data_IF_506297909899
#
_entry.id   IF_506297909899
#
_cell.length_a   1.000
_cell.length_b   1.000
_cell.length_c   1.000
_cell.angle_alpha   90.00
_cell.angle_beta   90.00
_cell.angle_gamma   90.00
#
_symmetry.space_group_name_H-M   'P 1'
#
loop_
_entity.id
_entity.type
_entity.pdbx_description
1 polymer ?
#
# COMPACT_ATOMS: atom_id res chain seq x y z
N UNK A 1 -34.52 -12.68 49.20
CA UNK A 1 -33.97 -12.00 49.64
C UNK A 1 -32.79 -12.34 48.43
N UNK A 2 -32.63 -11.56 47.14
CA UNK A 2 -31.82 -11.12 46.10
C UNK A 2 -30.61 -10.58 46.49
N UNK A 3 -29.53 -10.78 46.91
CA UNK A 3 -28.13 -9.58 46.86
C UNK A 3 -27.71 -9.91 45.22
N UNK A 4 -27.54 -8.64 45.30
CA UNK A 4 -26.43 -7.76 43.80
C UNK A 4 -25.28 -7.72 44.64
N UNK A 5 -24.60 -8.73 43.49
CA UNK A 5 -23.11 -8.08 44.14
C UNK A 5 -22.84 -7.48 42.46
N UNK A 6 -22.83 -6.26 42.64
CA UNK A 6 -22.29 -5.45 41.27
C UNK A 6 -20.29 -5.74 41.44
N UNK A 7 -19.89 -6.10 40.51
CA UNK A 7 -18.78 -5.91 40.26
C UNK A 7 -18.31 -4.43 39.55
N UNK A 8 -17.21 -3.40 40.03
CA UNK A 8 -17.17 -2.10 39.14
C UNK A 8 -16.36 -2.70 37.83
N UNK A 9 -16.63 -1.93 36.88
CA UNK A 9 -16.09 -1.80 35.67
C UNK A 9 -14.64 -0.74 36.05
N UNK A 10 -13.78 -1.83 35.52
CA UNK A 10 -12.04 -0.89 35.59
C UNK A 10 -12.75 0.27 34.24
N UNK A 11 -12.66 1.78 35.21
CA UNK A 11 -12.18 2.91 34.03
C UNK A 11 -11.44 2.76 33.24
N UNK A 12 -11.48 2.43 32.00
CA UNK A 12 -10.46 2.87 31.10
C UNK A 12 -10.15 4.32 31.14
N UNK A 13 -9.00 4.94 30.87
CA UNK A 13 -8.73 6.72 30.77
C UNK A 13 -9.39 6.85 29.84
N UNK A 14 -10.85 7.59 29.97
CA UNK A 14 -11.39 8.84 28.87
C UNK A 14 -10.31 9.86 28.64
N UNK A 15 -9.77 10.06 27.74
CA UNK A 15 -9.97 11.49 26.68
C UNK A 15 -9.29 12.41 27.02
N UNK A 16 -7.61 12.55 27.30
CA UNK A 16 -6.89 13.46 27.22
C UNK A 16 -6.66 14.24 25.97
N UNK A 17 -7.81 13.71 24.95
CA UNK A 17 -7.03 14.01 23.42
C UNK A 17 -8.42 15.33 23.19
N UNK A 18 -9.63 15.19 23.73
CA UNK A 18 -10.64 16.23 23.36
C UNK A 18 -9.75 17.55 23.65
N UNK A 19 -9.39 18.19 24.84
CA UNK A 19 -8.55 19.53 24.99
C UNK A 19 -7.85 19.75 24.06
N UNK A 20 -7.10 18.98 23.56
CA UNK A 20 -5.74 19.22 22.21
C UNK A 20 -6.59 20.47 21.27
N UNK A 21 -7.87 19.76 20.62
CA UNK A 21 -8.45 20.54 19.28
C UNK A 21 -9.00 21.80 19.85
N UNK A 22 -9.67 21.47 21.51
CA UNK A 22 -10.77 22.82 21.96
C UNK A 22 -9.30 23.81 22.47
N UNK A 23 -8.25 23.87 22.76
CA UNK A 23 -7.34 24.12 22.93
C UNK A 23 -6.32 25.10 21.82
N UNK A 24 -6.66 24.46 20.46
CA UNK A 24 -5.96 24.69 19.23
C UNK A 24 -6.87 25.89 18.61
N UNK A 25 -8.45 25.52 18.70
CA UNK A 25 -9.35 26.38 18.54
C UNK A 25 -9.36 27.69 19.61
N UNK A 26 -9.08 27.59 20.38
CA UNK A 26 -8.88 29.06 21.59
C UNK A 26 -7.86 29.60 21.32
N UNK A 27 -6.85 28.84 20.66
CA UNK A 27 -4.84 29.81 20.66
C UNK A 27 -5.49 31.21 19.53
N UNK A 28 -4.36 32.09 19.92
CA UNK A 28 -4.44 32.96 19.55
C UNK A 28 -3.48 33.00 17.83
N UNK A 29 -2.66 32.03 18.04
CA UNK A 29 -1.85 32.02 16.86
C UNK A 29 -2.40 30.32 16.27
N UNK A 30 -2.21 30.47 14.94
CA UNK A 30 -2.94 29.37 13.72
C UNK A 30 -1.26 27.97 14.27
N UNK A 31 -2.14 26.76 14.40
CA UNK A 31 -1.06 26.08 14.87
C UNK A 31 -0.61 25.47 13.72
N UNK A 32 -0.61 25.65 12.61
CA UNK A 32 0.65 25.52 11.11
C UNK A 32 1.58 26.29 11.92
N UNK A 33 1.30 27.54 12.20
CA UNK A 33 2.46 28.88 12.30
C UNK A 33 3.48 28.37 13.84
N UNK A 34 2.63 28.15 14.92
CA UNK A 34 3.50 27.24 15.93
C UNK A 34 4.22 26.13 15.52
N UNK A 35 3.89 25.26 14.62
CA UNK A 35 4.54 23.70 14.22
C UNK A 35 6.02 24.68 13.75
N UNK A 36 6.17 25.66 12.98
CA UNK A 36 7.17 25.74 12.14
C UNK A 36 8.04 26.65 12.91
N UNK A 37 7.71 27.39 14.12
CA UNK A 37 8.24 27.84 14.96
C UNK A 37 9.30 26.71 15.90
N UNK A 38 8.58 25.68 16.06
CA UNK A 38 9.04 24.45 16.86
C UNK A 38 10.35 23.94 16.49
N UNK A 39 9.69 23.19 15.14
CA UNK A 39 10.93 22.57 14.15
C UNK A 39 11.82 23.64 13.34
N UNK A 40 11.95 24.85 13.49
CA UNK A 40 13.16 25.89 13.18
C UNK A 40 13.99 25.72 14.51
N UNK A 41 13.36 25.95 16.13
CA UNK A 41 14.13 25.44 17.11
C UNK A 41 14.96 24.30 17.51
N UNK A 42 14.03 22.99 17.01
CA UNK A 42 14.36 21.94 17.35
C UNK A 42 15.83 21.28 15.60
N UNK A 43 15.65 21.99 14.73
CA UNK A 43 16.66 21.66 13.65
C UNK A 43 17.86 23.00 13.71
N UNK A 44 18.12 23.62 14.43
CA UNK A 44 18.96 24.54 15.05
C UNK A 44 19.64 23.83 16.26
N UNK A 45 18.78 23.19 17.18
CA UNK A 45 19.44 22.33 18.08
C UNK A 45 20.48 21.23 17.78
N UNK A 46 19.34 20.52 16.50
CA UNK A 46 20.38 19.14 16.10
C UNK A 46 21.68 19.74 15.22
N UNK A 47 21.28 20.56 14.76
CA UNK A 47 22.31 21.31 13.98
C UNK A 47 23.73 21.81 15.03
N UNK A 48 23.07 22.38 15.87
CA UNK A 48 24.31 22.61 16.90
C UNK A 48 24.75 21.77 17.82
N UNK A 49 24.04 20.31 17.86
CA UNK A 49 24.12 19.12 18.59
C UNK A 49 25.48 17.84 17.74
N UNK A 50 25.39 18.11 16.30
CA UNK A 50 26.40 17.68 15.35
C UNK A 50 27.62 18.76 14.33
N UNK A 51 28.45 18.94 15.86
CA UNK A 51 29.86 19.77 15.16
C UNK A 51 30.64 18.80 14.13
N UNK A 52 30.25 17.43 13.61
CA UNK A 52 31.36 16.82 13.02
C UNK A 52 30.52 16.27 11.76
N UNK A 53 31.27 16.72 10.57
CA UNK A 53 30.85 15.95 8.98
C UNK A 53 30.95 14.71 9.33
N UNK A 54 30.99 13.68 10.10
CA UNK A 54 30.90 12.02 10.16
C UNK A 54 29.26 12.12 10.54
N UNK A 55 28.65 12.93 11.22
CA UNK A 55 27.45 12.31 11.99
C UNK A 55 26.12 13.45 11.15
N UNK A 56 26.64 13.51 9.81
CA UNK A 56 25.54 14.10 8.82
C UNK A 56 24.47 13.09 8.82
N UNK A 57 24.27 12.05 8.71
CA UNK A 57 23.55 10.93 8.27
C UNK A 57 22.86 10.74 9.65
N UNK A 58 23.27 10.87 10.87
CA UNK A 58 22.37 11.08 12.37
C UNK A 58 21.42 12.70 11.98
N UNK A 59 22.00 13.47 11.55
CA UNK A 59 21.03 15.04 11.48
C UNK A 59 20.47 14.47 10.76
N UNK A 60 20.46 14.03 9.89
CA UNK A 60 19.38 13.95 8.62
C UNK A 60 18.31 13.12 8.92
N UNK A 61 18.49 12.13 9.44
CA UNK A 61 17.30 10.79 10.37
C UNK A 61 16.53 11.51 11.36
N UNK A 62 17.57 12.92 12.27
CA UNK A 62 16.81 13.69 13.11
C UNK A 62 15.78 14.81 12.44
N UNK A 63 15.98 15.40 11.43
CA UNK A 63 15.20 16.19 11.10
C UNK A 63 14.15 15.48 10.18
N UNK A 64 14.20 14.40 9.67
CA UNK A 64 13.14 13.50 8.83
C UNK A 64 11.99 13.43 10.43
N UNK A 65 13.14 13.07 11.49
CA UNK A 65 12.29 12.66 12.64
C UNK A 65 11.15 13.67 13.35
N UNK A 66 11.71 15.00 13.44
CA UNK A 66 10.90 16.34 14.09
C UNK A 66 10.18 16.57 12.35
N UNK A 67 10.51 16.32 11.60
CA UNK A 67 9.36 16.92 10.24
C UNK A 67 8.01 15.61 10.68
N UNK A 68 8.24 14.77 10.70
CA UNK A 68 7.60 13.63 10.98
C UNK A 68 6.47 13.69 12.45
N UNK A 69 7.06 13.85 13.66
CA UNK A 69 6.37 14.41 14.83
C UNK A 69 5.28 15.33 14.42
N UNK A 70 5.74 16.44 13.84
CA UNK A 70 5.10 17.64 13.25
C UNK A 70 4.08 17.41 12.56
N UNK A 71 4.21 16.80 11.39
CA UNK A 71 3.20 16.20 10.34
C UNK A 71 2.14 15.44 11.36
N UNK A 72 2.22 14.29 12.15
CA UNK A 72 1.66 13.59 12.92
C UNK A 72 0.93 14.75 13.82
N UNK A 73 1.45 15.21 14.44
CA UNK A 73 0.31 16.27 15.43
C UNK A 73 -0.57 17.11 14.33
N UNK A 74 -0.33 17.77 13.66
CA UNK A 74 -0.98 17.99 12.35
C UNK A 74 -1.81 17.52 11.64
N UNK A 75 -1.54 16.32 11.81
CA UNK A 75 -2.38 15.28 10.88
C UNK A 75 -3.62 14.96 11.73
N UNK A 76 -3.20 14.65 13.35
CA UNK A 76 -4.25 14.55 14.05
C UNK A 76 -5.41 15.56 14.44
N UNK A 77 -4.36 16.81 14.36
CA UNK A 77 -5.80 18.15 14.10
C UNK A 77 -6.42 18.07 13.28
N UNK A 78 -6.27 18.34 11.97
CA UNK A 78 -7.00 18.60 10.72
C UNK A 78 -7.99 17.55 11.39
N UNK A 79 -7.42 16.13 10.81
CA UNK A 79 -8.70 15.03 10.88
C UNK A 79 -10.12 15.18 12.12
N UNK A 80 -9.29 16.08 13.12
CA UNK A 80 -10.85 15.89 14.41
C UNK A 80 -11.75 17.62 14.17
N UNK A 81 -10.93 18.44 13.33
CA UNK A 81 -11.53 19.80 13.10
C UNK A 81 -12.61 19.62 11.91
N UNK A 82 -13.58 20.56 12.65
CA UNK A 82 -14.65 21.31 11.62
C UNK A 82 -14.29 21.77 10.24
N UNK A 83 -14.54 21.52 9.36
CA UNK A 83 -14.39 21.42 7.81
C UNK A 83 -14.86 22.19 7.50
N UNK A 84 -15.14 23.70 8.13
CA UNK A 84 -15.40 25.50 7.85
C UNK A 84 -14.38 26.12 8.37
N UNK A 85 -13.57 26.39 9.02
CA UNK A 85 -12.74 26.92 9.61
C UNK A 85 -11.74 27.06 8.98
N UNK A 86 -11.88 28.82 8.25
CA UNK A 86 -10.55 29.40 7.67
C UNK A 86 -9.34 29.37 8.21
N UNK A 87 -9.32 29.13 9.69
CA UNK A 87 -7.74 28.77 9.90
C UNK A 87 -7.07 28.01 9.69
N UNK A 88 -7.80 26.47 9.23
CA UNK A 88 -7.41 25.76 8.90
C UNK A 88 -7.04 25.35 7.38
N UNK A 89 -7.34 25.88 6.92
CA UNK A 89 -6.64 26.84 5.30
C UNK A 89 -5.33 26.41 5.30
N UNK A 90 -4.40 27.73 5.68
CA UNK A 90 -3.04 27.70 6.63
C UNK A 90 -2.59 26.21 7.04
N UNK A 91 -2.86 26.18 8.22
CA UNK A 91 -2.41 24.78 8.99
C UNK A 91 -2.45 23.76 7.54
N UNK A 92 -3.62 23.29 7.00
CA UNK A 92 -3.47 22.25 6.13
C UNK A 92 -2.51 22.42 5.02
N UNK A 93 -2.21 23.64 4.61
CA UNK A 93 -0.82 23.94 3.42
C UNK A 93 0.46 23.81 4.22
N UNK A 94 0.54 24.04 5.42
CA UNK A 94 1.36 23.83 6.53
C UNK A 94 2.04 22.80 6.55
N UNK A 95 1.08 21.94 6.66
CA UNK A 95 1.02 20.50 7.16
C UNK A 95 1.34 19.79 5.83
N UNK A 96 1.05 20.14 4.43
CA UNK A 96 1.54 19.83 3.00
C UNK A 96 2.75 19.91 2.82
N UNK A 97 3.10 20.99 3.08
CA UNK A 97 4.77 21.67 3.25
C UNK A 97 5.70 20.53 4.06
N UNK A 98 5.32 20.35 4.89
CA UNK A 98 6.20 19.68 6.02
C UNK A 98 5.97 18.05 5.57
N UNK A 99 5.38 17.57 5.22
CA UNK A 99 4.49 16.04 4.90
C UNK A 99 6.00 16.36 3.43
N UNK A 100 5.92 17.00 2.61
CA UNK A 100 7.16 17.23 1.58
C UNK A 100 8.25 17.10 1.97
N UNK A 101 8.45 17.73 3.14
CA UNK A 101 9.87 18.64 3.54
C UNK A 101 10.30 16.60 4.12
N UNK A 102 9.85 16.32 5.28
CA UNK A 102 10.04 15.34 5.98
C UNK A 102 10.29 14.07 4.70
N UNK A 103 9.70 14.18 3.83
CA UNK A 103 9.52 12.88 2.27
C UNK A 103 11.10 13.02 1.69
N UNK A 104 10.80 14.66 1.53
CA UNK A 104 12.79 14.65 0.93
C UNK A 104 13.92 14.73 1.76
N UNK A 105 13.43 14.88 2.84
CA UNK A 105 14.54 14.06 3.94
C UNK A 105 14.60 12.46 3.64
N UNK A 106 13.93 12.00 3.87
CA UNK A 106 14.06 10.31 3.69
C UNK A 106 15.06 9.59 2.35
N UNK A 107 14.07 10.86 0.83
CA UNK A 107 14.88 10.55 -0.25
C UNK A 107 16.60 11.22 -0.14
N UNK A 108 16.50 11.85 0.47
CA UNK A 108 18.24 12.65 0.48
C UNK A 108 18.82 11.67 1.64
N UNK A 109 18.42 11.07 2.63
CA UNK A 109 19.22 10.09 3.26
C UNK A 109 19.75 8.69 2.64
N UNK A 110 18.04 8.00 2.21
CA UNK A 110 18.63 7.28 1.19
C UNK A 110 19.31 7.22 -0.27
N UNK A 111 19.41 8.02 -0.77
CA UNK A 111 20.02 7.89 -1.51
C UNK A 111 21.79 8.43 -1.81
N UNK A 112 21.61 9.92 -0.96
CA UNK A 112 23.14 9.99 -0.57
C UNK A 112 23.84 9.13 0.27
N UNK A 113 23.49 7.89 0.63
CA UNK A 113 23.92 6.81 1.54
C UNK A 113 24.65 6.13 0.77
N UNK A 114 23.57 5.47 -0.88
CA UNK A 114 23.89 4.34 -1.82
C UNK A 114 25.05 5.48 -2.66
N UNK A 115 24.82 6.35 -2.63
CA UNK A 115 25.94 7.51 -3.23
C UNK A 115 27.35 7.95 -2.89
N UNK A 116 27.49 7.65 -2.05
CA UNK A 116 28.45 7.86 -0.85
C UNK A 116 29.10 6.52 -0.56
N UNK A 117 28.23 5.59 -0.57
CA UNK A 117 29.09 3.72 -0.12
C UNK A 117 30.27 3.80 -1.44
N UNK A 118 31.18 3.41 -0.62
CA UNK A 118 32.13 2.92 -1.78
C UNK A 118 31.97 1.41 -2.49
N UNK A 119 32.14 1.88 -3.76
CA UNK A 119 31.64 1.01 -5.12
C UNK A 119 32.62 0.06 -4.24
N UNK A 120 32.26 -1.12 -3.36
CA UNK A 120 33.06 -2.28 -3.00
C UNK A 120 32.76 -3.49 -4.21
N UNK A 121 33.05 -3.33 -5.76
CA UNK A 121 32.86 -3.94 -6.03
C UNK A 121 34.15 -4.73 -6.43
N UNK A 122 34.12 -5.40 -5.75
CA UNK A 122 35.11 -6.64 -5.70
C UNK A 122 34.88 -7.20 -6.83
N UNK A 123 36.16 -7.34 -7.37
CA UNK A 123 36.34 -8.51 -8.54
C UNK A 123 36.14 -9.95 -8.25
N UNK A 124 34.85 -10.03 -8.19
CA UNK A 124 34.28 -11.48 -8.06
C UNK A 124 34.47 -12.26 -9.36
N UNK A 125 35.33 -13.24 -8.56
CA UNK A 125 35.99 -14.11 -9.17
C UNK A 125 34.82 -14.74 -10.60
N UNK A 126 34.90 -14.75 -11.53
CA UNK A 126 33.92 -14.95 -12.68
C UNK A 126 32.87 -16.13 -12.08
N UNK A 127 31.75 -15.84 -11.45
CA UNK A 127 30.84 -16.93 -11.19
C UNK A 127 30.08 -17.65 -12.05
N UNK A 128 29.85 -19.19 -11.74
CA UNK A 128 29.28 -20.06 -12.88
C UNK A 128 28.06 -19.46 -13.43
N UNK A 129 27.68 -19.66 -14.40
CA UNK A 129 26.72 -19.27 -15.45
C UNK A 129 25.49 -19.24 -14.78
N UNK A 130 24.93 -17.91 -13.85
CA UNK A 130 23.56 -18.37 -13.23
C UNK A 130 22.52 -18.99 -13.49
N UNK A 131 22.35 -20.04 -12.94
CA UNK A 131 20.82 -20.71 -13.20
C UNK A 131 19.82 -20.66 -12.97
N UNK A 132 19.49 -19.11 -12.33
CA UNK A 132 17.86 -18.90 -11.89
C UNK A 132 17.85 -17.42 -12.11
N UNK A 133 16.95 -17.23 -12.47
CA UNK A 133 16.26 -15.72 -12.79
C UNK A 133 16.82 -14.57 -11.67
N UNK A 134 16.53 -15.31 -10.16
CA UNK A 134 16.60 -14.43 -9.22
C UNK A 134 18.19 -14.20 -9.02
N UNK A 135 19.18 -15.39 -9.08
CA UNK A 135 20.67 -14.67 -9.55
C UNK A 135 21.32 -13.50 -10.14
N UNK A 136 20.47 -13.70 -11.49
CA UNK A 136 20.96 -12.99 -12.56
C UNK A 136 20.30 -11.77 -11.93
N UNK A 137 19.05 -11.51 -11.61
CA UNK A 137 18.78 -10.47 -11.22
C UNK A 137 19.27 -9.59 -9.61
N UNK A 138 19.98 -10.15 -9.00
CA UNK A 138 20.76 -10.11 -7.76
C UNK A 138 21.96 -9.70 -8.19
N UNK A 139 22.96 -10.49 -9.55
CA UNK A 139 23.83 -9.77 -9.81
C UNK A 139 23.74 -8.43 -10.75
N UNK A 140 23.00 -8.36 -11.42
CA UNK A 140 22.54 -6.86 -11.63
C UNK A 140 22.28 -5.68 -11.00
N UNK A 141 21.75 -5.87 -9.78
CA UNK A 141 21.48 -5.29 -9.01
C UNK A 141 22.90 -4.40 -8.07
N UNK A 142 23.62 -5.52 -8.49
CA UNK A 142 25.23 -5.82 -7.30
C UNK A 142 25.86 -4.82 -8.41
N UNK A 143 25.91 -5.00 -9.94
CA UNK A 143 26.61 -4.53 -10.60
C UNK A 143 26.53 -3.18 -10.93
N UNK A 144 24.95 -2.53 -10.69
CA UNK A 144 24.27 -1.37 -11.95
C UNK A 144 23.93 -0.61 -10.60
N UNK A 145 25.21 0.34 -10.35
CA UNK A 145 24.20 1.96 -9.64
C UNK A 145 23.24 2.31 -10.06
N UNK A 146 22.93 2.96 -11.33
CA UNK A 146 21.94 3.31 -11.56
C UNK A 146 20.64 2.22 -11.11
N UNK A 147 21.04 0.85 -11.29
CA UNK A 147 19.49 0.55 -10.90
C UNK A 147 18.97 0.49 -9.72
N UNK A 148 20.22 0.20 -8.99
CA UNK A 148 20.00 0.50 -7.49
C UNK A 148 19.71 1.81 -7.05
N UNK A 149 20.29 2.57 -7.29
CA UNK A 149 19.60 4.41 -7.28
C UNK A 149 17.86 4.22 -8.04
N UNK A 150 17.79 3.62 -8.89
CA UNK A 150 16.32 3.52 -9.43
C UNK A 150 15.31 2.72 -8.31
N UNK A 151 15.87 1.82 -8.10
CA UNK A 151 15.19 1.24 -6.97
C UNK A 151 14.99 2.13 -5.57
N UNK A 152 15.61 2.78 -5.04
CA UNK A 152 15.85 3.32 -3.93
C UNK A 152 14.28 4.55 -3.78
N UNK A 153 14.53 5.11 -4.95
CA UNK A 153 13.11 6.21 -5.78
C UNK A 153 12.21 5.62 -5.85
N UNK A 154 11.81 3.87 -6.33
CA UNK A 154 10.75 3.29 -6.13
C UNK A 154 10.31 3.00 -4.42
N UNK A 155 11.16 2.38 -3.75
CA UNK A 155 10.77 1.98 -2.46
C UNK A 155 10.49 3.50 -1.69
N UNK A 156 11.00 4.63 -1.95
CA UNK A 156 10.57 5.84 -1.23
C UNK A 156 9.59 6.21 -1.63
N UNK A 157 9.05 6.34 -2.91
CA UNK A 157 7.33 6.67 -3.70
C UNK A 157 6.41 5.32 -2.83
N UNK A 158 6.81 4.28 -3.00
CA UNK A 158 5.90 3.19 -2.23
C UNK A 158 5.70 3.06 -0.64
N UNK A 159 6.68 3.70 0.24
CA UNK A 159 6.64 4.06 1.33
C UNK A 159 6.01 5.25 1.22
N UNK A 160 5.99 6.28 1.16
CA UNK A 160 5.15 7.60 0.39
C UNK A 160 3.40 6.92 0.22
N UNK A 161 3.38 6.46 -0.66
CA UNK A 161 1.74 5.75 -0.71
C UNK A 161 1.41 4.86 0.50
N UNK A 162 2.31 3.92 1.26
CA UNK A 162 1.77 3.52 1.93
C UNK A 162 1.72 4.47 3.55
N UNK A 163 2.13 5.53 3.83
CA UNK A 163 2.32 6.25 5.04
C UNK A 163 0.50 7.12 4.27
N UNK A 164 0.35 7.01 3.30
CA UNK A 164 -1.53 7.75 2.74
C UNK A 164 -2.22 6.62 2.70
N UNK A 165 -1.85 5.01 2.53
CA UNK A 165 -2.60 3.96 3.17
C UNK A 165 -3.20 3.74 4.53
N UNK A 166 -2.07 3.74 5.02
CA UNK A 166 -2.31 3.62 6.91
C UNK A 166 -3.33 4.71 7.00
N UNK A 167 -3.54 5.83 6.60
CA UNK A 167 -4.31 6.45 7.14
C UNK A 167 -5.99 6.28 6.33
N UNK A 168 -5.87 6.07 5.72
CA UNK A 168 -7.16 5.62 4.51
C UNK A 168 -7.61 3.62 5.24
N UNK A 169 -6.86 3.37 5.39
CA UNK A 169 -7.14 1.82 5.54
C UNK A 169 -7.92 1.31 6.49
N UNK A 170 -7.80 1.87 7.72
CA UNK A 170 -9.20 1.80 8.85
C UNK A 170 -10.01 2.22 8.70
N UNK A 171 -10.58 1.95 7.14
CA UNK A 171 -11.98 2.18 6.83
C UNK A 171 -12.06 1.27 5.94
N UNK A 172 -11.36 -0.15 6.02
CA UNK A 172 -11.54 -1.08 4.60
C UNK A 172 -12.27 -2.55 5.48
N UNK A 173 -12.51 -3.07 7.02
CA UNK A 173 -12.43 -3.94 7.19
C UNK A 173 -14.35 -4.35 6.73
N UNK A 174 -14.53 -3.54 6.02
CA UNK A 174 -16.20 -3.79 5.14
C UNK A 174 -16.38 -5.16 4.51
N UNK A 175 -15.13 -5.70 4.12
CA UNK A 175 -15.37 -6.89 3.50
C UNK A 175 -15.87 -8.32 4.55
N UNK A 176 -16.97 -8.08 4.55
CA UNK A 176 -17.38 -9.22 5.78
C UNK A 176 -16.69 -11.04 5.43
N UNK A 177 -16.82 -11.43 6.83
CA UNK A 177 -15.60 -12.66 7.08
C UNK A 177 -16.40 -13.92 6.21
N UNK A 178 -17.36 -13.55 4.58
CA UNK A 178 -17.75 -14.75 4.05
C UNK A 178 -16.77 -14.78 2.81
N UNK A 179 -15.85 -16.00 3.17
CA UNK A 179 -15.09 -16.65 2.06
C UNK A 179 -15.71 -17.01 0.55
N UNK A 180 -16.29 -16.15 0.32
CA UNK A 180 -16.97 -16.84 -1.42
C UNK A 180 -17.12 -14.79 -1.82
N UNK A 181 -16.43 -15.66 -2.85
CA UNK A 181 -16.85 -14.06 -4.41
C UNK A 181 -18.38 -14.34 -4.83
N UNK A 182 -18.33 -12.76 -4.87
CA UNK A 182 -19.96 -12.72 -5.75
C UNK A 182 -21.56 -13.70 -5.72
N UNK A 183 -21.44 -13.74 -3.99
CA UNK A 183 -22.05 -13.86 -3.01
C UNK A 183 -23.85 -13.66 -3.79
N UNK A 184 -24.16 -12.65 -4.07
CA UNK A 184 -25.42 -11.74 -4.70
C UNK A 184 -25.50 -12.63 -5.78
N UNK A 185 -24.56 -12.75 -6.58
CA UNK A 185 -24.82 -13.58 -8.09
C UNK A 185 -25.05 -14.63 -8.10
N UNK A 186 -24.28 -15.81 -7.53
CA UNK A 186 -24.34 -17.22 -6.75
C UNK A 186 -25.87 -17.63 -6.01
N UNK A 187 -26.41 -16.78 -5.03
CA UNK A 187 -27.94 -16.60 -4.72
C UNK A 187 -28.76 -16.48 -5.83
N UNK A 188 -28.99 -15.55 -6.79
CA UNK A 188 -29.33 -15.19 -8.19
C UNK A 188 -29.38 -16.38 -8.65
N UNK A 189 -28.37 -17.17 -9.31
CA UNK A 189 -28.81 -18.23 -10.37
C UNK A 189 -28.65 -19.18 -9.14
N UNK A 190 -29.00 -19.43 -8.27
CA UNK A 190 -29.53 -20.52 -7.42
C UNK A 190 -31.36 -20.85 -7.17
N UNK A 191 -31.34 -19.38 -7.11
CA UNK A 191 -32.75 -19.18 -6.99
C UNK A 191 -33.56 -19.39 -8.27
N UNK A 192 -32.48 -19.01 -9.54
CA UNK A 192 -33.60 -19.05 -10.85
C UNK A 192 -33.32 -20.54 -11.34
N UNK A 193 -32.23 -21.16 -10.82
CA UNK A 193 -31.91 -22.87 -11.49
C UNK A 193 -33.27 -23.33 -10.75
N UNK A 194 -33.76 -23.36 -8.77
CA UNK A 194 -34.68 -23.64 -8.46
C UNK A 194 -35.56 -23.42 -8.93
N UNK A 195 -35.97 -22.55 -9.46
CA UNK A 195 -37.71 -22.20 -10.04
C UNK A 195 -38.49 -21.11 -8.58
N UNK A 196 -37.55 -21.04 -7.46
CA UNK A 196 -37.94 -20.26 -6.71
C UNK A 196 -38.47 -18.90 -6.72
N UNK A 197 -37.89 -18.14 -7.98
CA UNK A 197 -37.67 -16.34 -8.16
C UNK A 197 -38.06 -16.25 -9.16
N UNK A 198 -39.03 -16.55 -10.40
CA UNK A 198 -38.84 -15.14 -11.69
C UNK A 198 -38.23 -14.48 -11.72
N UNK A 199 -37.61 -14.38 -12.21
CA UNK A 199 -36.98 -13.13 -12.66
C UNK A 199 -37.62 -11.93 -13.05
N UNK A 200 -37.44 -10.73 -12.13
CA UNK A 200 -38.59 -9.55 -12.19
C UNK A 200 -38.61 -9.38 -14.11
N UNK A 201 -39.91 -9.30 -14.75
CA UNK A 201 -39.90 -8.45 -16.30
C UNK A 201 -39.40 -7.34 -16.05
N UNK A 202 -38.35 -7.41 -17.05
CA UNK A 202 -37.34 -6.16 -16.88
C UNK A 202 -35.96 -6.30 -16.45
N UNK A 203 -35.76 -7.19 -15.62
CA UNK A 203 -34.60 -7.66 -15.16
C UNK A 203 -33.48 -8.00 -16.35
N UNK A 204 -32.01 -7.52 -16.12
CA UNK A 204 -31.41 -7.83 -17.12
C UNK A 204 -30.42 -9.41 -16.55
N UNK A 205 -30.06 -10.01 -18.03
CA UNK A 205 -29.66 -11.13 -18.13
C UNK A 205 -28.42 -11.12 -17.25
N UNK A 206 -28.16 -11.80 -15.84
CA UNK A 206 -26.63 -12.11 -15.41
C UNK A 206 -25.83 -13.06 -16.06
N UNK A 207 -24.57 -13.17 -15.70
CA UNK A 207 -23.55 -14.60 -16.33
C UNK A 207 -24.42 -15.70 -15.44
N UNK A 208 -24.03 -16.85 -15.94
CA UNK A 208 -24.70 -18.06 -15.87
C UNK A 208 -23.41 -18.89 -15.15
N UNK A 209 -22.43 -18.84 -15.38
CA UNK A 209 -20.98 -19.22 -14.89
C UNK A 209 -19.77 -18.12 -13.91
N UNK A 210 -19.63 -18.88 -13.18
CA UNK A 210 -18.76 -18.24 -12.06
C UNK A 210 -17.43 -18.08 -12.13
N UNK A 211 -16.84 -18.42 -13.00
CA UNK A 211 -15.30 -17.99 -13.53
C UNK A 211 -14.54 -16.89 -13.93
N UNK A 212 -13.02 -16.82 -13.18
CA UNK A 212 -13.42 -15.16 -13.55
C UNK A 212 -13.46 -14.20 -14.75
N UNK A 213 -13.33 -15.02 -16.10
CA UNK A 213 -13.58 -14.79 -17.19
C UNK A 213 -15.23 -14.43 -17.76
N UNK A 214 -15.99 -14.87 -17.11
CA UNK A 214 -17.21 -15.19 -17.15
C UNK A 214 -17.91 -13.70 -18.22
N UNK A 215 -17.74 -13.12 -17.11
CA UNK A 215 -18.41 -11.57 -17.15
C UNK A 215 -17.90 -11.21 -18.73
N UNK A 216 -16.70 -11.61 -19.21
CA UNK A 216 -16.04 -11.01 -20.03
C UNK A 216 -16.62 -11.74 -21.96
N UNK A 217 -16.84 -13.09 -21.32
CA UNK A 217 -16.52 -14.50 -22.27
C UNK A 217 -18.21 -14.59 -22.71
N UNK A 218 -19.13 -13.91 -21.71
CA UNK A 218 -21.16 -14.27 -21.65
C UNK A 218 -21.50 -12.69 -22.42
N UNK A 219 -20.46 -11.63 -21.91
CA UNK A 219 -21.06 -10.31 -22.05
C UNK A 219 -22.23 -9.82 -21.28
N UNK A 220 -22.20 -10.27 -20.32
CA UNK A 220 -23.43 -10.55 -19.10
C UNK A 220 -22.33 -9.67 -17.88
N UNK A 221 -23.58 -8.66 -17.20
CA UNK A 221 -22.87 -8.17 -15.88
C UNK A 221 -23.31 -9.49 -14.77
N UNK A 222 -22.26 -8.98 -13.65
CA UNK A 222 -22.64 -9.39 -12.25
C UNK A 222 -23.88 -8.82 -11.28
N UNK A 223 -24.40 -9.35 -10.48
CA UNK A 223 -25.20 -8.47 -9.41
C UNK A 223 -24.55 -7.28 -8.91
N UNK A 224 -25.56 -6.25 -9.29
CA UNK A 224 -25.44 -4.55 -8.82
C UNK A 224 -24.33 -4.70 -7.82
N UNK A 225 -24.56 -4.76 -6.41
CA UNK A 225 -24.06 -5.23 -5.36
C UNK A 225 -22.70 -5.87 -5.60
N UNK A 226 -22.73 -7.13 -6.39
CA UNK A 226 -21.24 -7.70 -5.97
C UNK A 226 -20.33 -6.66 -7.21
N UNK A 227 -20.45 -5.68 -8.08
CA UNK A 227 -19.81 -5.06 -9.41
C UNK A 227 -19.45 -4.04 -8.36
N UNK A 228 -20.12 -3.15 -7.53
CA UNK A 228 -19.67 -2.15 -6.38
C UNK A 228 -18.23 -3.04 -4.86
N UNK A 229 -18.66 -4.01 -4.73
CA UNK A 229 -17.81 -4.87 -3.53
C UNK A 229 -16.22 -5.08 -4.76
N UNK A 230 -16.64 -5.52 -6.00
CA UNK A 230 -15.36 -5.89 -6.87
C UNK A 230 -14.43 -4.32 -7.32
N UNK A 231 -15.21 -3.16 -7.75
CA UNK A 231 -14.63 -2.05 -7.26
C UNK A 231 -13.53 -1.47 -6.19
N UNK A 232 -14.68 -2.08 -4.92
CA UNK A 232 -13.99 -1.74 -3.75
C UNK A 232 -12.72 -2.03 -3.65
N UNK A 233 -13.07 -3.78 -3.71
CA UNK A 233 -11.77 -4.66 -3.57
C UNK A 233 -10.52 -4.42 -4.60
N UNK A 234 -10.84 -3.79 -5.61
CA UNK A 234 -9.55 -3.58 -6.92
C UNK A 234 -9.25 -2.41 -6.37
N UNK A 235 -10.11 -1.54 -6.14
CA UNK A 235 -9.31 -0.22 -5.38
C UNK A 235 -8.33 -0.37 -4.54
N UNK A 236 -8.86 -0.75 -3.15
CA UNK A 236 -7.88 -1.81 -2.31
C UNK A 236 -6.50 -2.37 -2.42
N UNK A 237 -6.99 -2.97 -3.58
CA UNK A 237 -5.60 -4.28 -4.08
C UNK A 237 -4.18 -2.98 -4.84
N UNK A 238 -4.81 -2.11 -5.57
CA UNK A 238 -4.62 -1.48 -6.24
C UNK A 238 -3.68 -0.19 -5.22
N UNK A 239 -3.82 0.27 -4.34
CA UNK A 239 -3.70 0.73 -3.31
C UNK A 239 -2.33 0.01 -2.86
N UNK A 240 -2.74 -1.30 -2.26
CA UNK A 240 -1.66 -2.12 -1.50
C UNK A 240 -0.57 -2.63 -2.70
N UNK A 241 -0.94 -2.93 -3.50
CA UNK A 241 0.34 -2.93 -4.43
C UNK A 241 0.92 -1.89 -5.41
N UNK A 242 0.62 -0.55 -5.05
CA UNK A 242 1.18 0.58 -5.09
C UNK A 242 1.99 1.11 -3.73
N UNK A 243 1.82 0.31 -2.70
CA UNK A 243 2.40 1.00 -1.68
C UNK A 243 3.52 -0.18 -1.35
N UNK A 244 3.89 -1.29 -2.01
CA UNK A 244 4.26 -1.93 -1.90
C UNK A 244 4.03 -3.41 -1.09
N UNK A 245 2.89 -3.37 -0.68
CA UNK A 245 2.10 -4.50 0.18
C UNK A 245 1.40 -5.18 -0.82
N UNK A 246 2.37 -6.02 -1.44
CA UNK A 246 1.34 -7.00 -2.23
C UNK A 246 1.20 -8.56 -1.63
N UNK A 247 1.90 -8.76 -0.02
CA UNK A 247 1.26 -9.49 0.57
C UNK A 247 0.02 -9.21 1.31
N UNK A 248 -0.36 -8.38 1.77
CA UNK A 248 -1.73 -7.78 2.04
C UNK A 248 -3.23 -7.51 0.83
N UNK A 249 -2.26 -7.25 -0.45
CA UNK A 249 -3.11 -7.57 -1.23
C UNK A 249 -3.70 -8.99 -1.88
N UNK A 250 -2.41 -9.88 -1.49
CA UNK A 250 -3.26 -11.34 -1.74
C UNK A 250 -3.97 -11.46 -0.46
N UNK A 251 -3.83 -11.32 0.64
CA UNK A 251 -4.91 -11.45 1.64
C UNK A 251 -5.86 -11.17 1.78
N UNK A 252 -6.28 -10.16 1.05
CA UNK A 252 -7.49 -9.59 0.89
C UNK A 252 -8.10 -10.21 -0.44
N UNK A 253 -7.40 -10.51 -1.14
CA UNK A 253 -8.05 -11.26 -2.29
C UNK A 253 -8.51 -12.76 -1.93
N UNK A 254 -7.92 -13.17 -0.95
CA UNK A 254 -8.66 -14.73 -0.39
C UNK A 254 -9.53 -14.56 0.57
N UNK A 255 -9.08 -13.42 1.52
CA UNK A 255 -10.44 -12.75 2.39
C UNK A 255 -11.72 -12.70 1.47
N UNK A 256 -11.57 -11.83 0.46
CA UNK A 256 -12.98 -11.94 0.05
C UNK A 256 -13.27 -13.19 -1.21
N UNK A 257 -12.82 -14.32 -1.36
CA UNK A 257 -13.00 -15.66 -2.04
C UNK A 257 -11.98 -15.61 -3.59
N UNK A 258 -11.52 -14.64 -3.76
CA UNK A 258 -10.65 -14.37 -5.24
C UNK A 258 -9.40 -14.93 -5.44
N UNK A 259 -9.46 -16.49 -4.93
CA UNK A 259 -8.10 -16.86 -5.27
C UNK A 259 -7.46 -16.63 -6.17
N UNK A 260 -8.03 -16.87 -7.45
CA UNK A 260 -7.89 -16.36 -8.69
C UNK A 260 -6.46 -15.03 -8.71
N UNK A 261 -7.07 -14.29 -8.35
CA UNK A 261 -6.82 -12.69 -8.13
C UNK A 261 -5.37 -13.09 -7.10
N UNK A 262 -5.46 -13.60 -6.22
CA UNK A 262 -4.46 -13.76 -5.07
C UNK A 262 -3.07 -14.31 -5.74
N UNK A 263 -3.63 -15.59 -6.73
CA UNK A 263 -2.27 -16.39 -7.45
C UNK A 263 -1.85 -15.44 -8.93
N UNK A 264 -2.55 -14.51 -9.15
CA UNK A 264 -1.77 -13.23 -10.27
C UNK A 264 -1.24 -12.81 -9.63
N UNK A 265 -1.49 -12.32 -8.23
CA UNK A 265 -0.42 -11.43 -7.73
C UNK A 265 1.02 -12.26 -7.41
N UNK A 266 0.61 -13.47 -7.95
CA UNK A 266 2.46 -14.20 -7.25
C UNK A 266 3.04 -14.00 -8.58
N UNK A 267 2.35 -13.93 -9.75
CA UNK A 267 3.57 -13.90 -11.33
C UNK A 267 4.66 -13.03 -10.81
N UNK A 268 4.56 -11.75 -10.59
CA UNK A 268 5.97 -10.97 -10.07
C UNK A 268 7.38 -12.05 -9.81
N UNK A 269 6.78 -13.20 -8.85
CA UNK A 269 7.93 -13.75 -8.05
C UNK A 269 9.19 -14.40 -9.15
N UNK A 270 10.28 -14.11 -9.06
CA UNK A 270 11.47 -14.15 -9.75
C UNK A 270 11.57 -15.87 -9.46
N UNK A 271 12.05 -16.50 -10.70
CA UNK A 271 12.21 -17.80 -10.69
C UNK A 271 13.29 -18.41 -9.61
N UNK A 272 13.82 -18.93 -8.64
CA UNK A 272 14.26 -19.45 -7.67
C UNK A 272 14.35 -20.83 -7.72
N UNK A 273 15.20 -21.63 -7.86
CA UNK A 273 15.24 -22.74 -7.51
C UNK A 273 16.77 -23.31 -6.59
N UNK A 274 16.65 -23.21 -4.78
CA UNK A 274 17.95 -23.31 -4.18
C UNK A 274 18.47 -24.80 -4.61
N UNK A 275 17.85 -26.25 -4.54
CA UNK A 275 18.43 -27.54 -4.83
C UNK A 275 19.27 -27.68 -6.12
N UNK A 276 19.95 -26.82 -6.73
CA UNK A 276 20.86 -27.68 -8.08
C UNK A 276 21.96 -28.83 -7.91
N UNK A 277 22.32 -29.08 -6.43
CA UNK A 277 23.43 -29.73 -6.27
C UNK A 277 23.39 -30.59 -5.35
N UNK A 278 22.18 -30.54 -4.07
CA UNK A 278 22.23 -31.72 -3.36
C UNK A 278 20.93 -32.37 -3.13
N UNK A 279 20.69 -33.30 -2.93
CA UNK A 279 19.29 -34.04 -2.93
C UNK A 279 18.91 -34.67 -1.40
N UNK A 280 19.62 -34.01 -0.49
CA UNK A 280 19.26 -34.33 0.96
C UNK A 280 18.90 -33.56 1.76
N UNK A 281 18.62 -31.93 1.27
CA UNK A 281 17.99 -30.55 2.28
C UNK A 281 17.34 -30.49 0.84
N UNK A 282 16.17 -30.24 0.45
CA UNK A 282 15.48 -29.54 -0.18
C UNK A 282 14.41 -28.36 0.52
N UNK A 283 14.93 -27.66 -0.38
CA UNK A 283 13.94 -26.26 0.15
C UNK A 283 13.24 -25.97 -1.20
N UNK A 284 11.50 -25.47 -1.06
CA UNK A 284 11.10 -25.30 -1.84
C UNK A 284 11.38 -23.91 -2.93
N UNK A 285 10.92 -23.85 -4.10
CA UNK A 285 11.25 -23.24 -5.60
C UNK A 285 10.09 -22.45 -5.19
N UNK A 286 10.70 -21.25 -5.48
CA UNK A 286 10.01 -19.69 -5.35
C UNK A 286 9.97 -19.62 -6.72
N UNK A 287 8.74 -18.69 -6.92
CA UNK A 287 8.60 -17.67 -8.39
C UNK A 287 7.91 -18.77 -9.82
N UNK A 288 8.47 -18.27 -11.01
CA UNK A 288 7.27 -18.93 -11.80
C UNK A 288 8.65 -18.86 -12.81
N UNK A 289 8.90 -20.15 -13.58
CA UNK A 289 10.38 -20.14 -14.98
C UNK A 289 9.67 -19.20 -15.82
N UNK A 290 8.36 -19.32 -16.16
CA UNK A 290 8.12 -18.95 -17.77
C UNK A 290 7.27 -17.12 -17.20
N UNK A 291 7.77 -16.61 -16.26
CA UNK A 291 7.47 -15.17 -15.97
C UNK A 291 7.46 -14.59 -17.29
N UNK A 292 8.28 -14.71 -18.13
CA UNK A 292 8.55 -13.85 -19.49
C UNK A 292 6.60 -14.15 -20.42
N UNK A 293 6.51 -15.49 -20.57
CA UNK A 293 5.25 -15.63 -21.03
C UNK A 293 3.94 -15.04 -20.11
N UNK A 294 4.32 -15.12 -18.74
CA UNK A 294 2.95 -14.23 -17.79
C UNK A 294 2.97 -12.74 -18.39
N UNK A 295 4.32 -11.93 -18.51
CA UNK A 295 4.26 -10.79 -18.42
C UNK A 295 3.74 -10.29 -19.81
N UNK A 296 4.02 -10.69 -20.77
CA UNK A 296 3.14 -10.99 -22.01
C UNK A 296 2.18 -11.20 -22.32
N UNK A 297 1.17 -12.18 -21.20
CA UNK A 297 -0.10 -12.10 -21.38
C UNK A 297 -0.80 -11.26 -20.70
N UNK A 298 -0.42 -10.53 -19.98
CA UNK A 298 -0.78 -9.70 -19.00
C UNK A 298 -1.09 -8.48 -20.33
N UNK A 299 0.22 -8.15 -20.63
CA UNK A 299 0.73 -7.03 -21.39
C UNK A 299 -0.43 -7.07 -22.54
N UNK A 300 -0.40 -8.48 -23.62
CA UNK A 300 -1.29 -8.33 -24.30
C UNK A 300 -2.73 -7.83 -23.99
N UNK A 301 -3.26 -8.50 -22.81
CA UNK A 301 -4.58 -8.10 -22.16
C UNK A 301 -5.31 -7.48 -21.55
N UNK A 302 -4.27 -6.43 -21.27
CA UNK A 302 -4.16 -5.35 -20.86
C UNK A 302 -4.59 -4.15 -22.13
N UNK A 303 -3.89 -4.56 -23.34
CA UNK A 303 -4.20 -3.95 -24.57
C UNK A 303 -5.70 -4.13 -25.31
N UNK A 304 -5.68 -5.55 -24.72
CA UNK A 304 -7.15 -5.85 -25.42
C UNK A 304 -8.29 -5.53 -24.72
N UNK A 305 -8.07 -4.91 -23.68
CA UNK A 305 -9.13 -4.15 -23.18
C UNK A 305 -9.36 -2.44 -22.71
N UNK A 306 -8.51 -2.11 -23.96
CA UNK A 306 -8.53 -0.48 -24.79
C UNK A 306 -9.08 -0.65 -25.96
N UNK A 307 -10.42 -0.92 -26.13
CA UNK A 307 -11.02 -0.51 -27.66
C UNK A 307 -11.23 0.86 -27.72
N UNK A 308 -10.15 1.70 -28.28
CA UNK A 308 -10.13 2.98 -28.53
C UNK A 308 -8.96 4.01 -29.24
N UNK A 309 -7.65 2.98 -29.11
CA UNK A 309 -6.21 3.80 -29.68
C UNK A 309 -5.63 3.65 -31.42
N UNK A 310 -6.86 2.59 -31.78
CA UNK A 310 -6.16 2.30 -33.34
C UNK A 310 -7.46 2.45 -34.51
N UNK A 311 -7.84 3.53 -34.21
CA UNK A 311 -9.15 4.08 -35.48
C UNK A 311 -8.68 6.11 -35.65
N UNK A 312 -7.21 5.95 -36.41
CA UNK A 312 -6.78 7.33 -37.29
C UNK A 312 -5.76 6.75 -37.88
N UNK A 313 -5.82 6.40 -39.25
CA UNK A 313 -5.16 6.64 -40.03
C UNK A 313 -5.88 5.84 -41.09
#
# INVERSE_FOLDING_TARGET
MVKDVTVPLSVVPEDTTMDMTSAALLAQDDPGVRATQVLFSEFINIMVGHPSEAQVWEELEQYEQACAQQVEFLGKLIRKAPRHHTNFTNTQRIFQQLLHERNTWRLLGSLYTERLAEDDSKDSPMEEEPTTDLKVVTNLYDSNRTIREAQIVIDWLENIAFDNFKTCYDAVEYFGGTHIAWENTLKTLRNENSGIVQPLKGSRPLVKSLDPDSCLRESRPLHDLDQEDEMRLLLNVLVCVRSGQVSLAQELCVRAGHHWRAASLEGWKLHHDPNPKDPSQRQPITGNAYRAHINTHAHLWCNHLEPGYHDDT
#
